data_IF_818484468754
#
_entry.id   IF_818484468754
#
_cell.length_a   1.000
_cell.length_b   1.000
_cell.length_c   1.000
_cell.angle_alpha   90.00
_cell.angle_beta   90.00
_cell.angle_gamma   90.00
#
_symmetry.space_group_name_H-M   'P 1'
#
loop_
_entity.id
_entity.type
_entity.pdbx_description
1 polymer ?
#
# COMPACT_ATOMS: atom_id res chain seq x y z
N UNK A 1 7.64 -22.99 2.49
CA UNK A 1 6.40 -23.07 4.07
C UNK A 1 6.89 -22.02 5.10
N UNK A 2 5.69 -20.58 4.95
CA UNK A 2 6.26 -19.86 5.99
C UNK A 2 5.66 -20.09 7.37
N UNK A 3 6.74 -20.16 8.42
CA UNK A 3 6.12 -20.24 9.29
C UNK A 3 5.66 -19.04 9.95
N UNK A 4 3.65 -19.36 9.58
CA UNK A 4 2.98 -18.24 9.91
C UNK A 4 2.62 -17.83 11.58
N UNK A 5 2.73 -17.19 12.26
CA UNK A 5 2.09 -16.73 13.47
C UNK A 5 0.80 -17.24 13.98
N UNK A 6 0.50 -18.28 15.05
CA UNK A 6 -0.97 -17.97 14.81
C UNK A 6 -1.80 -17.00 14.89
N UNK A 7 -3.12 -17.09 14.63
CA UNK A 7 -4.26 -16.19 14.08
C UNK A 7 -4.67 -15.77 15.82
N UNK A 8 -5.43 -14.74 15.84
CA UNK A 8 -5.97 -14.20 17.54
C UNK A 8 -7.28 -15.23 17.86
N UNK A 9 -7.68 -16.15 18.58
CA UNK A 9 -8.58 -17.21 18.80
C UNK A 9 -9.48 -16.15 18.84
N UNK A 10 -10.19 -14.77 19.33
CA UNK A 10 -11.34 -14.02 18.95
C UNK A 10 -11.65 -13.82 17.58
N UNK A 11 -10.97 -14.31 16.69
CA UNK A 11 -11.51 -13.71 15.43
C UNK A 11 -12.81 -14.47 14.80
N UNK A 12 -13.60 -13.88 14.05
CA UNK A 12 -14.54 -14.44 13.45
C UNK A 12 -13.92 -15.08 12.51
N UNK A 13 -15.05 -16.43 12.11
CA UNK A 13 -14.77 -17.42 11.31
C UNK A 13 -14.44 -17.12 9.52
N UNK A 14 -15.23 -16.34 9.17
CA UNK A 14 -15.22 -15.52 8.02
C UNK A 14 -13.58 -14.35 7.81
N UNK A 15 -13.64 -14.14 8.79
CA UNK A 15 -12.00 -13.01 8.92
C UNK A 15 -10.99 -14.31 8.91
N UNK A 16 -10.91 -15.42 9.79
CA UNK A 16 -9.73 -16.46 9.82
C UNK A 16 -9.85 -17.01 8.70
N UNK A 17 -10.75 -17.41 7.71
CA UNK A 17 -10.93 -18.08 6.73
C UNK A 17 -10.81 -17.43 5.35
N UNK A 18 -10.81 -15.99 5.63
CA UNK A 18 -9.87 -15.27 4.36
C UNK A 18 -8.60 -14.65 5.08
N UNK A 19 -8.16 -14.59 5.74
CA UNK A 19 -6.58 -14.65 6.01
C UNK A 19 -5.99 -15.28 6.08
N UNK A 20 -6.43 -17.08 6.51
CA UNK A 20 -5.67 -18.28 6.04
C UNK A 20 -5.81 -18.72 4.88
N UNK A 21 -6.56 -17.88 3.24
CA UNK A 21 -6.74 -18.10 2.07
C UNK A 21 -5.71 -17.05 2.02
N UNK A 22 -5.17 -15.79 2.20
CA UNK A 22 -4.72 -14.71 2.09
C UNK A 22 -3.05 -15.27 2.24
N UNK A 23 -2.64 -15.54 3.60
CA UNK A 23 -1.78 -16.38 3.94
C UNK A 23 -1.15 -17.71 2.35
N UNK A 24 -2.24 -18.32 2.30
CA UNK A 24 -1.69 -19.26 0.96
C UNK A 24 -1.20 -19.00 -0.34
N UNK A 25 -2.44 -17.28 -0.66
CA UNK A 25 -2.34 -16.86 -1.92
C UNK A 25 -0.77 -16.52 -1.81
N UNK A 26 -0.31 -15.52 -0.41
CA UNK A 26 1.14 -15.19 -0.42
C UNK A 26 2.29 -16.21 -0.47
N UNK A 27 2.22 -17.96 0.06
CA UNK A 27 2.83 -18.33 -0.36
C UNK A 27 2.92 -18.94 -1.65
N UNK A 28 2.02 -18.90 -2.33
CA UNK A 28 1.81 -19.67 -3.54
C UNK A 28 3.17 -18.60 -4.81
N UNK A 29 3.23 -17.25 -4.08
CA UNK A 29 4.43 -16.25 -4.98
C UNK A 29 5.68 -16.41 -4.42
N UNK A 30 5.86 -17.49 -3.67
CA UNK A 30 7.05 -18.37 -3.67
C UNK A 30 7.68 -16.59 -2.54
N UNK A 31 7.23 -15.82 -2.48
CA UNK A 31 8.13 -13.80 -2.08
C UNK A 31 8.06 -14.22 -0.67
N UNK A 32 9.69 -13.52 0.11
CA UNK A 32 9.59 -12.86 1.22
C UNK A 32 8.09 -11.91 1.48
N UNK A 33 8.17 -11.37 2.54
CA UNK A 33 7.30 -10.25 3.09
C UNK A 33 8.14 -9.06 2.16
N UNK A 34 9.21 -9.00 2.53
CA UNK A 34 10.15 -8.02 1.43
C UNK A 34 9.91 -7.39 0.30
N UNK A 35 10.04 -8.49 -0.67
CA UNK A 35 10.16 -8.68 -2.03
C UNK A 35 8.70 -8.43 -2.49
N UNK A 36 7.50 -9.20 -1.94
CA UNK A 36 5.96 -8.92 -1.72
C UNK A 36 5.52 -7.64 -1.33
N UNK A 37 6.25 -6.51 -0.21
CA UNK A 37 6.26 -5.25 -0.19
C UNK A 37 6.89 -4.46 -1.47
N UNK A 38 8.05 -4.73 -2.18
CA UNK A 38 8.29 -4.16 -3.06
C UNK A 38 8.05 -4.01 -4.26
N UNK A 39 6.32 -5.25 -4.52
CA UNK A 39 6.12 -4.87 -5.64
C UNK A 39 3.94 -4.95 -5.53
N UNK A 40 3.99 -4.66 -4.47
CA UNK A 40 2.76 -3.77 -4.17
C UNK A 40 2.67 -3.09 -3.47
N UNK A 41 3.89 -2.05 -3.26
CA UNK A 41 3.71 -0.50 -2.87
C UNK A 41 3.22 -0.63 -1.01
N UNK A 42 3.53 -1.51 -0.67
CA UNK A 42 2.78 -1.72 0.87
C UNK A 42 4.36 -2.22 1.84
N UNK A 43 4.29 -1.83 3.41
CA UNK A 43 5.86 -1.98 3.27
C UNK A 43 5.70 -3.57 4.23
N UNK A 44 6.80 -3.95 4.32
CA UNK A 44 6.97 -5.45 5.11
C UNK A 44 6.26 -5.45 6.42
N UNK A 45 6.03 -4.49 7.31
CA UNK A 45 5.15 -4.36 8.62
C UNK A 45 3.88 -4.01 8.17
N UNK A 46 2.84 -3.20 7.25
CA UNK A 46 1.77 -3.44 6.94
C UNK A 46 1.66 -5.00 6.49
N UNK A 47 2.12 -5.43 5.37
CA UNK A 47 2.23 -6.83 5.39
C UNK A 47 1.94 -8.02 6.53
N UNK A 48 2.94 -7.55 7.47
CA UNK A 48 2.56 -8.56 8.98
C UNK A 48 1.35 -8.02 9.46
N UNK A 49 1.10 -7.46 9.66
CA UNK A 49 -0.65 -6.68 10.04
C UNK A 49 -1.44 -7.16 9.83
N UNK A 50 -1.54 -7.08 8.25
CA UNK A 50 -2.44 -7.85 7.19
C UNK A 50 -2.74 -9.23 7.09
N UNK A 51 -1.60 -10.01 7.13
CA UNK A 51 -1.72 -11.25 7.30
C UNK A 51 -1.49 -11.84 8.33
N UNK A 52 -1.37 -10.96 9.63
CA UNK A 52 -2.04 -11.45 10.88
C UNK A 52 -3.41 -11.17 11.44
N UNK A 53 -4.03 -10.68 10.64
CA UNK A 53 -5.72 -10.37 10.98
C UNK A 53 -5.69 -9.19 12.20
N UNK A 54 -4.56 -8.61 12.76
CA UNK A 54 -3.92 -7.31 13.77
C UNK A 54 -4.97 -5.69 12.56
N UNK A 55 -5.05 -5.70 11.16
CA UNK A 55 -5.69 -4.59 10.87
C UNK A 55 -6.10 -5.47 9.30
N UNK A 56 -7.41 -5.18 9.47
CA UNK A 56 -8.06 -5.19 7.96
C UNK A 56 -6.90 -4.73 7.00
N UNK A 57 -6.73 -6.13 5.56
CA UNK A 57 -6.35 -5.19 4.54
C UNK A 57 -7.05 -3.95 3.76
N UNK A 58 -6.36 -3.15 3.54
CA UNK A 58 -7.33 -2.40 2.17
C UNK A 58 -7.40 -3.34 0.77
N UNK A 59 -8.56 -3.22 0.15
CA UNK A 59 -8.77 -4.26 -1.51
C UNK A 59 -7.81 -3.93 -2.10
N UNK A 60 -6.67 -2.48 -2.04
CA UNK A 60 -5.86 -2.72 -3.10
C UNK A 60 -5.07 -3.52 -2.91
N UNK A 61 -4.66 -3.79 -1.22
CA UNK A 61 -3.54 -4.53 -1.11
C UNK A 61 -4.10 -6.04 -1.76
N UNK A 62 -5.18 -6.32 -1.39
CA UNK A 62 -5.91 -7.78 -1.69
C UNK A 62 -5.48 -7.98 -3.33
N UNK A 63 -5.60 -7.45 -4.37
CA UNK A 63 -5.67 -6.99 -5.16
C UNK A 63 -4.30 -6.82 -6.14
N UNK A 64 -3.21 -5.99 -5.46
CA UNK A 64 -1.73 -5.84 -5.56
C UNK A 64 -1.46 -7.66 -5.46
N UNK A 65 -1.86 -8.46 -4.07
CA UNK A 65 -1.74 -9.46 -4.06
C UNK A 65 -1.98 -10.96 -5.34
N UNK A 66 -2.89 -10.57 -5.44
CA UNK A 66 -3.65 -11.08 -6.76
C UNK A 66 -3.52 -11.14 -7.85
N UNK A 67 -2.24 -9.64 -8.39
CA UNK A 67 -1.86 -9.38 -9.24
C UNK A 67 -0.36 -10.39 -9.42
N UNK A 68 0.04 -10.03 -8.65
CA UNK A 68 1.21 -10.63 -7.52
C UNK A 68 1.40 -12.42 -7.86
N UNK A 69 0.92 -12.69 -7.60
CA UNK A 69 -0.06 -14.23 -7.47
C UNK A 69 -0.65 -14.48 -8.75
N UNK A 70 -0.23 -14.48 -10.08
CA UNK A 70 -1.06 -14.65 -11.11
C UNK A 70 -2.10 -14.92 -11.43
N UNK A 71 -2.92 -14.28 -10.64
CA UNK A 71 -4.60 -14.71 -10.49
C UNK A 71 -5.20 -13.47 -11.35
N UNK A 72 -6.15 -14.59 -12.53
CA UNK A 72 -7.26 -13.69 -13.34
C UNK A 72 -7.92 -12.51 -12.38
N UNK A 73 -8.76 -12.04 -13.58
CA UNK A 73 -9.84 -11.42 -13.40
C UNK A 73 -11.03 -11.83 -12.39
N UNK A 74 -11.35 -13.10 -12.69
CA UNK A 74 -12.40 -14.08 -12.06
C UNK A 74 -11.97 -14.44 -10.57
N UNK A 75 -10.33 -14.60 -10.37
CA UNK A 75 -10.42 -15.50 -9.27
C UNK A 75 -10.03 -14.02 -8.28
N UNK A 76 -9.59 -13.11 -8.67
CA UNK A 76 -9.58 -11.56 -8.06
C UNK A 76 -10.86 -10.92 -7.56
N UNK A 77 -11.98 -11.15 -8.20
CA UNK A 77 -13.52 -10.78 -8.15
C UNK A 77 -13.60 -11.99 -6.99
N UNK A 78 -13.61 -13.08 -7.17
CA UNK A 78 -14.05 -13.99 -5.85
C UNK A 78 -13.06 -13.48 -4.91
N UNK A 79 -12.10 -13.15 -4.73
CA UNK A 79 -10.75 -12.49 -3.55
C UNK A 79 -11.51 -11.37 -2.90
N UNK A 80 -12.25 -10.50 -3.76
CA UNK A 80 -12.93 -9.34 -3.82
C UNK A 80 -14.46 -9.38 -2.78
N UNK A 81 -14.80 -9.98 -3.18
CA UNK A 81 -16.28 -10.31 -2.67
C UNK A 81 -16.19 -10.85 -1.37
N UNK A 82 -14.84 -11.99 -1.55
CA UNK A 82 -15.19 -12.72 0.08
C UNK A 82 -14.34 -11.43 1.36
N UNK A 83 -13.60 -10.51 0.71
CA UNK A 83 -13.00 -10.00 1.56
C UNK A 83 -13.68 -8.32 1.86
N UNK A 84 -14.84 -7.91 1.19
CA UNK A 84 -16.20 -7.87 1.64
C UNK A 84 -16.89 -8.54 2.68
N UNK A 85 -17.44 -9.38 2.79
CA UNK A 85 -17.58 -10.27 3.63
C UNK A 85 -17.00 -10.08 4.84
N UNK A 86 -15.91 -10.67 4.84
CA UNK A 86 -14.58 -10.92 6.24
C UNK A 86 -14.28 -9.27 6.72
N UNK A 87 -14.66 -7.98 5.93
CA UNK A 87 -14.09 -6.94 6.41
C UNK A 87 -15.84 -5.80 7.19
N UNK A 88 -17.00 -6.69 6.88
CA UNK A 88 -18.01 -6.13 7.25
C UNK A 88 -18.01 -6.75 9.07
N UNK A 89 -17.70 -8.27 9.11
CA UNK A 89 -17.32 -8.46 10.68
C UNK A 89 -15.81 -8.79 11.22
N UNK A 90 -15.19 -7.79 10.62
CA UNK A 90 -13.84 -7.70 11.13
C UNK A 90 -13.86 -7.09 12.52
N UNK A 91 -13.19 -7.40 13.34
CA UNK A 91 -13.02 -7.00 14.96
C UNK A 91 -12.76 -5.73 14.71
N UNK A 92 -13.21 -4.36 15.48
CA UNK A 92 -12.94 -3.37 15.73
C UNK A 92 -11.88 -3.56 16.69
N UNK A 93 -10.60 -3.75 16.88
CA UNK A 93 -9.46 -3.60 17.77
C UNK A 93 -9.37 -2.00 18.56
N UNK A 94 -10.27 -1.96 19.73
CA UNK A 94 -10.51 -0.62 20.38
C UNK A 94 -8.64 -0.31 20.59
N UNK A 95 -8.67 0.90 19.61
CA UNK A 95 -7.49 1.48 19.35
C UNK A 95 -7.54 2.13 21.29
N UNK A 96 -6.83 1.56 21.85
CA UNK A 96 -6.40 1.86 23.45
C UNK A 96 -5.57 3.16 22.90
N UNK A 97 -6.30 4.27 23.14
CA UNK A 97 -5.93 5.54 23.49
C UNK A 97 -5.62 5.52 24.90
N UNK A 98 -3.89 4.96 24.93
CA UNK A 98 -3.24 4.86 25.79
C UNK A 98 -4.04 6.71 27.07
N UNK A 99 -4.15 7.02 28.27
CA UNK A 99 -4.42 7.90 28.76
C UNK A 99 -3.45 9.14 28.68
N UNK A 100 -2.75 9.61 27.83
CA UNK A 100 -1.96 10.49 27.44
C UNK A 100 -2.65 11.67 26.94
N UNK A 101 -3.25 12.53 27.89
CA UNK A 101 -4.02 13.72 27.47
C UNK A 101 -4.56 14.36 28.77
N UNK A 102 -4.06 14.26 30.00
CA UNK A 102 -4.84 14.82 30.76
C UNK A 102 -3.39 16.14 31.16
N UNK A 103 -4.16 17.34 30.35
CA UNK A 103 -3.21 18.81 30.38
C UNK A 103 -5.20 19.41 30.46
N UNK A 104 -5.40 20.57 31.31
CA UNK A 104 -4.62 21.00 32.37
C UNK A 104 -6.00 21.32 33.09
N UNK A 105 -6.32 20.83 34.37
CA UNK A 105 -7.51 21.67 34.99
C UNK A 105 -6.83 21.90 36.93
N UNK A 106 -5.80 22.26 36.95
CA UNK A 106 -6.02 22.07 38.79
C UNK A 106 -5.93 24.12 38.92
N UNK A 107 -6.67 24.32 39.95
CA UNK A 107 -6.54 25.63 40.54
C UNK A 107 -6.01 25.59 42.30
N UNK A 108 -4.91 25.95 42.65
CA UNK A 108 -4.32 26.35 43.64
C UNK A 108 -4.37 25.55 44.80
N UNK A 109 -3.33 24.98 44.81
CA UNK A 109 -2.20 24.70 46.20
C UNK A 109 -0.77 24.58 46.67
N UNK A 110 -0.38 25.42 47.59
CA UNK A 110 0.90 26.05 47.74
C UNK A 110 2.30 24.52 47.56
N UNK A 111 3.13 24.61 47.35
CA UNK A 111 4.28 23.93 46.88
C UNK A 111 5.04 23.68 48.35
N UNK A 112 5.08 22.66 48.27
CA UNK A 112 6.44 22.43 49.65
C UNK A 112 7.21 21.25 49.19
N UNK A 113 8.60 21.77 50.06
CA UNK A 113 10.07 21.04 50.33
C UNK A 113 10.43 19.99 49.08
N UNK A 114 11.00 21.09 48.31
CA UNK A 114 12.27 19.63 47.82
C UNK A 114 13.53 19.78 48.65
N UNK A 115 14.04 18.39 48.07
CA UNK A 115 15.53 17.93 48.02
C UNK A 115 15.99 18.21 46.58
N UNK A 116 17.23 18.80 46.54
CA UNK A 116 18.74 19.21 46.66
C UNK A 116 19.05 17.82 46.61
N UNK A 117 20.16 17.98 45.40
CA UNK A 117 20.75 19.20 44.33
C UNK A 117 22.12 18.46 43.47
N UNK A 118 22.68 19.15 42.88
CA UNK A 118 23.75 19.18 42.25
C UNK A 118 24.14 19.55 40.96
N UNK A 119 23.97 21.22 40.66
CA UNK A 119 25.22 21.90 40.15
C UNK A 119 25.78 21.50 38.89
N UNK A 120 25.88 22.07 37.64
CA UNK A 120 26.35 23.86 37.55
C UNK A 120 26.90 23.72 36.09
N UNK A 121 27.02 25.31 35.62
CA UNK A 121 26.80 26.60 35.92
C UNK A 121 26.38 27.56 34.87
N UNK A 122 25.63 28.63 34.95
CA UNK A 122 25.94 30.30 34.76
C UNK A 122 26.61 30.79 34.09
N UNK A 123 26.59 32.14 33.23
CA UNK A 123 25.59 32.96 33.45
C UNK A 123 26.04 33.63 32.07
N UNK A 124 25.06 34.82 31.04
CA UNK A 124 24.81 36.24 30.89
C UNK A 124 24.03 36.32 29.71
N UNK A 125 22.88 36.92 29.86
CA UNK A 125 22.98 38.89 30.07
C UNK A 125 23.42 39.22 28.57
N UNK A 126 22.95 40.46 27.94
CA UNK A 126 21.88 41.26 28.58
C UNK A 126 20.69 41.33 27.03
N UNK A 127 19.80 42.31 26.90
CA UNK A 127 19.17 42.45 26.06
C UNK A 127 18.91 44.01 25.58
N UNK A 128 18.10 43.78 24.33
CA UNK A 128 17.82 45.77 23.23
C UNK A 128 17.08 45.60 22.33
N UNK A 129 15.15 45.54 22.49
CA UNK A 129 14.74 46.93 22.30
C UNK A 129 15.09 46.99 20.52
N UNK A 130 14.19 47.65 19.74
CA UNK A 130 13.63 47.56 18.55
C UNK A 130 11.88 47.92 18.04
N UNK A 131 11.87 49.00 17.68
CA UNK A 131 10.41 49.10 17.33
C UNK A 131 9.68 48.86 15.99
N UNK A 132 8.86 48.77 15.80
CA UNK A 132 7.90 49.32 14.44
C UNK A 132 8.26 49.56 12.94
N UNK A 133 7.49 48.58 12.38
CA UNK A 133 7.19 48.97 10.87
C UNK A 133 6.45 48.00 10.39
N UNK A 134 4.84 48.04 10.04
CA UNK A 134 4.40 47.41 9.01
C UNK A 134 4.61 48.05 7.34
N UNK A 135 5.02 47.71 6.54
CA UNK A 135 4.75 48.20 5.04
C UNK A 135 3.44 47.71 4.29
N UNK A 136 2.52 48.75 4.31
CA UNK A 136 1.61 48.40 3.49
C UNK A 136 1.79 48.20 1.53
N UNK A 137 2.10 47.19 1.40
CA UNK A 137 2.05 46.90 0.07
C UNK A 137 1.29 45.65 -0.90
N UNK A 138 0.10 46.92 -1.50
CA UNK A 138 -0.80 45.71 -2.28
C UNK A 138 -0.85 45.86 -3.71
N UNK A 139 -0.19 45.06 -4.53
CA UNK A 139 -0.18 44.79 -5.45
C UNK A 139 -1.52 44.50 -6.10
N UNK A 140 -2.23 45.52 -7.01
CA UNK A 140 -3.24 45.28 -7.86
C UNK A 140 -3.00 44.69 -8.75
N UNK A 141 -4.13 43.25 -9.32
CA UNK A 141 -4.53 42.70 -10.02
C UNK A 141 -4.12 42.48 -11.79
N UNK A 142 -3.73 41.70 -12.31
CA UNK A 142 -2.80 41.59 -13.70
C UNK A 142 -3.25 39.89 -14.41
N UNK A 143 -3.24 39.02 -14.16
CA UNK A 143 -4.18 38.11 -15.13
C UNK A 143 -5.21 37.19 -14.69
N UNK A 144 -6.15 37.30 -15.44
CA UNK A 144 -7.28 36.53 -15.08
C UNK A 144 -6.62 35.01 -15.33
N UNK A 145 -5.39 33.93 -14.96
CA UNK A 145 -5.23 33.04 -15.57
C UNK A 145 -6.64 32.00 -15.83
N UNK A 146 -6.37 31.29 -17.10
CA UNK A 146 -7.29 30.51 -17.74
C UNK A 146 -7.69 29.38 -16.50
N UNK A 147 -8.24 29.26 -16.44
CA UNK A 147 -9.16 27.81 -15.63
C UNK A 147 -8.81 26.66 -16.03
N UNK A 148 -7.54 25.99 -16.45
CA UNK A 148 -7.12 24.98 -17.36
C UNK A 148 -6.47 24.38 -16.04
N UNK A 149 -6.68 24.10 -14.79
CA UNK A 149 -7.35 23.21 -13.58
C UNK A 149 -8.53 22.64 -14.16
N UNK A 150 -8.25 22.09 -15.35
CA UNK A 150 -9.77 20.76 -15.51
C UNK A 150 -9.54 20.09 -13.97
N UNK A 151 -9.97 19.65 -13.32
CA UNK A 151 -10.27 18.34 -12.52
C UNK A 151 -10.16 16.76 -13.19
N UNK A 152 -8.77 17.48 -12.93
CA UNK A 152 -7.90 16.24 -13.16
C UNK A 152 -8.32 15.49 -11.63
N UNK A 153 -9.19 14.29 -11.52
CA UNK A 153 -9.39 14.09 -10.23
C UNK A 153 -8.01 13.80 -9.51
N UNK A 154 -7.43 13.68 -8.05
CA UNK A 154 -6.50 13.72 -7.72
C UNK A 154 -6.19 12.29 -7.51
N UNK A 155 -6.20 11.47 -8.01
CA UNK A 155 -6.72 9.79 -8.60
C UNK A 155 -5.34 9.21 -7.38
N UNK A 156 -5.89 9.02 -6.38
CA UNK A 156 -4.82 8.50 -5.40
C UNK A 156 -4.08 7.58 -6.23
N UNK A 157 -2.68 7.56 -5.54
CA UNK A 157 -1.21 6.95 -6.03
C UNK A 157 -1.75 5.31 -6.47
N UNK A 158 -2.40 4.63 -6.38
CA UNK A 158 -2.97 3.51 -6.54
C UNK A 158 -3.98 3.36 -7.57
N UNK A 159 -4.43 4.12 -8.24
CA UNK A 159 -5.61 4.53 -9.28
C UNK A 159 -5.10 5.37 -10.27
N UNK A 160 -3.72 5.34 -10.62
CA UNK A 160 -3.12 5.73 -11.81
C UNK A 160 -3.60 5.06 -12.89
N UNK A 161 -4.67 6.28 -14.27
CA UNK A 161 -4.90 4.96 -15.48
C UNK A 161 -3.82 4.60 -16.31
N UNK A 162 -4.36 3.06 -16.22
CA UNK A 162 -3.39 2.42 -16.90
C UNK A 162 -2.30 2.94 -18.51
N UNK A 163 -1.19 3.68 -18.21
CA UNK A 163 -0.72 4.49 -19.39
C UNK A 163 -0.83 2.68 -20.39
N UNK A 164 -1.50 2.98 -21.65
CA UNK A 164 -1.68 1.87 -22.12
C UNK A 164 -0.39 1.18 -22.42
N UNK A 165 0.03 0.15 -21.58
CA UNK A 165 1.52 -0.72 -21.92
C UNK A 165 1.38 -1.30 -23.66
N UNK A 166 2.15 -1.06 -24.09
CA UNK A 166 2.72 -1.26 -24.94
C UNK A 166 2.65 -2.87 -25.80
N UNK A 167 1.52 -3.26 -25.71
CA UNK A 167 1.03 -4.61 -26.35
C UNK A 167 1.35 -5.22 -26.95
N UNK A 168 2.24 -6.46 -26.21
CA UNK A 168 3.09 -7.38 -26.51
C UNK A 168 3.12 -7.85 -27.82
N UNK A 169 3.20 -7.81 -29.03
CA UNK A 169 2.96 -7.82 -30.32
C UNK A 169 3.06 -9.57 -30.36
N UNK A 170 1.52 -9.72 -30.08
CA UNK A 170 1.33 -11.44 -30.28
C UNK A 170 0.87 -11.88 -31.53
N UNK A 171 0.83 -10.91 -32.33
CA UNK A 171 0.96 -11.23 -33.83
C UNK A 171 2.76 -11.73 -34.36
N UNK A 172 3.75 -11.68 -33.54
CA UNK A 172 4.77 -11.79 -34.32
C UNK A 172 5.05 -13.21 -33.58
N UNK A 173 5.06 -13.66 -32.58
CA UNK A 173 4.72 -15.03 -31.96
C UNK A 173 4.09 -16.52 -33.26
N UNK A 174 2.33 -15.37 -33.27
CA UNK A 174 1.79 -16.28 -34.33
C UNK A 174 2.57 -16.36 -35.33
N UNK A 175 3.36 -15.35 -35.83
CA UNK A 175 3.55 -15.21 -37.50
C UNK A 175 5.22 -16.58 -37.40
N UNK A 176 5.85 -16.51 -36.37
CA UNK A 176 6.40 -17.17 -35.82
C UNK A 176 6.19 -18.74 -36.25
N UNK A 177 5.23 -18.91 -35.44
CA UNK A 177 4.47 -20.32 -35.17
C UNK A 177 3.81 -20.76 -36.59
N UNK A 178 3.25 -19.91 -37.50
CA UNK A 178 2.74 -20.25 -38.74
C UNK A 178 4.01 -20.46 -39.57
N UNK A 179 5.52 -19.60 -39.88
CA UNK A 179 6.08 -19.85 -40.48
C UNK A 179 6.54 -21.20 -40.30
N UNK A 180 7.23 -21.63 -38.71
CA UNK A 180 7.57 -22.96 -38.30
C UNK A 180 6.84 -23.98 -38.96
N UNK A 181 5.35 -24.09 -38.86
CA UNK A 181 4.54 -24.95 -39.11
C UNK A 181 4.82 -25.23 -40.90
N UNK A 182 4.62 -24.08 -41.59
CA UNK A 182 4.90 -23.98 -42.76
C UNK A 182 6.20 -24.55 -43.79
N UNK A 183 7.55 -24.33 -42.70
CA UNK A 183 8.85 -24.86 -42.64
C UNK A 183 8.66 -26.90 -42.46
N UNK A 184 7.69 -27.02 -41.58
CA UNK A 184 7.76 -28.34 -40.98
C UNK A 184 7.23 -29.36 -42.29
N UNK A 185 6.40 -28.45 -43.09
CA UNK A 185 5.47 -29.24 -44.03
C UNK A 185 5.80 -29.01 -45.37
N UNK A 186 6.92 -28.54 -45.80
CA UNK A 186 8.05 -28.00 -46.92
C UNK A 186 8.74 -29.06 -46.74
N UNK A 187 9.99 -29.49 -45.66
CA UNK A 187 10.61 -30.61 -45.25
C UNK A 187 9.40 -31.89 -45.80
N UNK A 188 8.67 -32.12 -44.85
CA UNK A 188 8.02 -33.75 -44.96
C UNK A 188 7.42 -33.76 -46.55
N UNK A 189 7.04 -32.38 -47.17
CA UNK A 189 7.24 -33.03 -48.71
C UNK A 189 8.15 -33.03 -49.49
N UNK A 190 9.09 -32.84 -49.18
CA UNK A 190 10.85 -32.88 -49.85
C UNK A 190 10.98 -34.30 -49.51
N UNK A 191 10.80 -34.43 -48.23
CA UNK A 191 11.44 -35.35 -47.86
C UNK A 191 10.57 -36.73 -48.66
N UNK A 192 9.34 -36.69 -48.34
CA UNK A 192 8.32 -37.35 -49.17
C UNK A 192 8.57 -37.61 -51.06
N UNK A 193 8.85 -36.56 -51.75
CA UNK A 193 9.38 -36.45 -52.57
C UNK A 193 11.03 -36.79 -52.91
N UNK A 194 11.85 -37.24 -51.94
CA UNK A 194 13.09 -37.62 -52.29
C UNK A 194 12.96 -38.67 -51.68
N UNK A 195 11.97 -39.81 -51.00
CA UNK A 195 11.88 -41.07 -50.61
C UNK A 195 11.02 -42.00 -50.75
N UNK A 196 10.06 -41.72 -51.71
CA UNK A 196 8.83 -42.38 -52.64
C UNK A 196 8.93 -42.05 -54.17
#
# INVERSE_FOLDING_TARGET
MSAWQPLPEQLPTEVRHFVEQLRRLKDSTGLSLVALGARTAYSKSSWQRYLNATQPPPRQAVVALCRVAGLGGADTERFGVRWELAVRVWPRVPVSVGPSGELSGDPSGEPSAGSSADASVDPSVDPSVGSSARPSARPSFGEPIPDMYEDDPTLPWWDVPEVPEPKPATGRLLLYAALFLLALLLVALAGAVTFG
#
